data_IF_812486653769
#
_entry.id   IF_812486653769
#
_cell.length_a   1.000
_cell.length_b   1.000
_cell.length_c   1.000
_cell.angle_alpha   90.00
_cell.angle_beta   90.00
_cell.angle_gamma   90.00
#
_symmetry.space_group_name_H-M   'P 1'
#
loop_
_entity.id
_entity.type
_entity.pdbx_description
1 polymer ?
#
# COMPACT_ATOMS: atom_id res chain seq x y z
N UNK A 1 4.60 1.76 -5.13
CA UNK A 1 3.61 2.37 -5.51
C UNK A 1 2.92 2.01 -3.83
N UNK A 2 2.05 2.67 -3.61
CA UNK A 2 0.90 2.58 -2.50
C UNK A 2 -0.52 2.68 -3.56
N UNK A 3 -1.40 2.40 -2.30
CA UNK A 3 -3.12 2.34 -2.99
C UNK A 3 -3.22 3.33 -2.71
N UNK A 4 -4.18 4.42 -3.91
CA UNK A 4 -4.57 5.30 -2.85
C UNK A 4 -6.43 5.53 -2.34
N UNK A 5 -6.78 6.73 -2.33
CA UNK A 5 -8.23 6.41 -1.54
C UNK A 5 -9.43 5.67 -2.62
N UNK A 6 -9.21 5.41 -3.31
CA UNK A 6 -10.28 4.43 -4.34
C UNK A 6 -9.80 3.25 -4.82
N UNK A 7 -8.32 2.85 -3.91
CA UNK A 7 -7.65 1.71 -4.05
C UNK A 7 -6.92 1.57 -5.29
N UNK A 8 -6.34 2.71 -5.97
CA UNK A 8 -6.24 2.76 -7.38
C UNK A 8 -4.04 2.26 -6.88
N UNK A 9 -3.61 1.66 -7.71
CA UNK A 9 -2.07 2.20 -7.44
C UNK A 9 -1.82 3.48 -7.65
N UNK A 10 -0.77 3.78 -6.65
CA UNK A 10 -0.13 5.57 -7.14
C UNK A 10 0.90 5.18 -7.53
N UNK A 11 1.76 6.03 -8.81
CA UNK A 11 3.37 5.45 -8.48
C UNK A 11 4.25 7.08 -8.50
N UNK A 12 4.82 7.34 -8.82
CA UNK A 12 5.53 8.41 -9.09
C UNK A 12 6.77 8.55 -9.94
N UNK A 13 7.03 9.46 -11.42
CA UNK A 13 7.61 8.65 -12.35
C UNK A 13 8.11 9.63 -13.01
N UNK A 14 9.38 9.96 -13.46
CA UNK A 14 9.97 10.82 -14.02
C UNK A 14 9.50 11.28 -15.65
N UNK A 15 9.24 12.35 -15.91
CA UNK A 15 8.86 12.55 -17.40
C UNK A 15 9.86 12.59 -18.14
N UNK A 16 11.06 12.26 -18.02
CA UNK A 16 12.05 12.05 -18.87
C UNK A 16 12.19 10.56 -19.10
N UNK A 17 11.76 9.68 -18.06
CA UNK A 17 11.75 8.15 -18.15
C UNK A 17 11.15 7.53 -19.80
N UNK A 18 11.11 6.77 -20.11
CA UNK A 18 11.01 6.06 -21.39
C UNK A 18 9.45 5.20 -21.22
N UNK A 19 9.20 5.09 -20.14
CA UNK A 19 8.25 4.78 -19.29
C UNK A 19 6.98 5.95 -19.42
N UNK A 20 7.46 7.19 -19.02
CA UNK A 20 6.15 8.09 -19.37
C UNK A 20 6.06 8.27 -20.70
N UNK A 21 6.92 8.62 -21.53
CA UNK A 21 6.75 8.61 -22.33
C UNK A 21 5.84 7.78 -23.48
N UNK A 22 5.92 6.27 -22.99
CA UNK A 22 5.01 5.44 -23.45
C UNK A 22 3.76 5.07 -22.85
N UNK A 23 3.83 5.78 -21.97
CA UNK A 23 2.49 5.59 -20.67
C UNK A 23 1.43 7.12 -21.65
N UNK A 24 2.11 8.34 -22.02
CA UNK A 24 1.44 9.38 -22.82
C UNK A 24 1.30 9.18 -23.68
N UNK A 25 1.92 8.31 -24.92
CA UNK A 25 1.53 7.48 -26.32
C UNK A 25 -0.03 6.76 -25.98
N UNK A 26 -0.02 5.82 -25.41
CA UNK A 26 -0.70 4.85 -25.07
C UNK A 26 -0.55 4.51 -23.50
N UNK A 27 -1.79 4.81 -22.76
CA UNK A 27 -1.97 4.73 -21.44
C UNK A 27 -1.89 3.48 -20.74
N UNK A 28 -2.27 2.31 -21.61
CA UNK A 28 -2.35 0.98 -21.18
C UNK A 28 -1.21 0.54 -21.12
N UNK A 29 -1.59 0.07 -19.24
CA UNK A 29 -0.28 -0.86 -18.79
C UNK A 29 -0.29 -1.78 -18.12
N UNK A 30 0.19 -2.72 -17.43
CA UNK A 30 0.42 -3.69 -16.59
C UNK A 30 0.74 -3.25 -15.12
N UNK A 31 0.22 -3.81 -13.76
CA UNK A 31 1.07 -3.47 -12.66
C UNK A 31 0.72 -5.61 -12.17
N UNK A 32 2.50 -6.07 -12.57
CA UNK A 32 2.06 -7.62 -11.63
C UNK A 32 2.76 -7.36 -10.31
N UNK A 33 2.11 -8.11 -8.77
CA UNK A 33 2.11 -7.90 -8.03
C UNK A 33 1.97 -9.83 -7.50
N UNK A 34 3.19 -9.87 -7.32
CA UNK A 34 3.89 -11.66 -6.79
C UNK A 34 4.79 -11.99 -5.08
N UNK A 35 4.62 -12.87 -4.93
CA UNK A 35 4.91 -13.05 -3.79
C UNK A 35 6.81 -12.87 -3.56
N UNK A 36 6.88 -12.41 -2.44
CA UNK A 36 8.72 -12.00 -2.62
C UNK A 36 9.51 -13.26 -1.66
N UNK A 37 10.63 -13.35 -2.57
CA UNK A 37 11.85 -14.30 -2.62
C UNK A 37 11.04 -15.98 -2.80
N UNK A 38 10.17 -15.97 -3.47
CA UNK A 38 9.96 -17.35 -4.32
C UNK A 38 11.38 -17.73 -5.18
N UNK A 39 11.65 -19.09 -5.00
CA UNK A 39 12.37 -19.84 -6.21
C UNK A 39 11.93 -20.02 -7.28
N UNK A 40 10.41 -20.64 -7.64
CA UNK A 40 9.87 -20.65 -8.55
C UNK A 40 8.47 -19.32 -8.76
N UNK A 41 8.94 -18.63 -9.19
CA UNK A 41 7.80 -17.34 -9.74
C UNK A 41 6.43 -18.07 -10.27
N UNK A 42 6.80 -19.20 -11.04
CA UNK A 42 5.21 -19.99 -11.80
C UNK A 42 4.66 -20.71 -10.32
N UNK A 43 4.86 -21.34 -9.58
CA UNK A 43 4.48 -22.16 -7.99
C UNK A 43 3.62 -21.06 -7.60
N UNK A 44 3.71 -19.59 -7.36
CA UNK A 44 3.35 -18.96 -6.30
C UNK A 44 2.36 -17.78 -7.05
N UNK A 45 1.62 -17.31 -6.09
CA UNK A 45 0.46 -16.68 -6.47
C UNK A 45 0.75 -14.91 -6.85
N UNK A 46 0.33 -14.69 -8.34
CA UNK A 46 0.51 -13.25 -9.04
C UNK A 46 -0.69 -12.97 -9.38
N UNK A 47 -0.95 -11.41 -8.95
CA UNK A 47 -1.97 -10.54 -9.82
C UNK A 47 -1.25 -10.10 -10.68
N UNK A 48 -1.91 -9.51 -11.99
CA UNK A 48 -1.61 -8.65 -12.97
C UNK A 48 -3.11 -7.84 -12.71
N UNK A 49 -2.62 -6.22 -12.32
CA UNK A 49 -3.93 -5.61 -12.54
C UNK A 49 -3.55 -4.82 -14.12
N UNK A 50 -5.04 -5.16 -15.02
CA UNK A 50 -4.24 -4.67 -16.29
C UNK A 50 -5.06 -2.92 -16.35
N UNK A 51 -4.38 -2.09 -16.40
CA UNK A 51 -5.28 -0.44 -15.88
C UNK A 51 -5.06 0.30 -17.07
N UNK A 52 -5.47 1.76 -17.12
CA UNK A 52 -4.98 2.52 -17.89
C UNK A 52 -4.34 3.83 -16.78
N UNK A 53 -2.45 3.93 -17.04
CA UNK A 53 -2.26 5.17 -16.39
C UNK A 53 -2.57 6.80 -16.61
N UNK A 54 -3.01 7.31 -15.61
CA UNK A 54 -3.55 8.44 -15.60
C UNK A 54 -2.88 9.40 -14.47
N UNK A 55 -2.68 10.60 -15.12
CA UNK A 55 -1.51 11.92 -14.68
C UNK A 55 -2.51 12.20 -13.90
N UNK A 56 -2.14 12.82 -12.58
CA UNK A 56 -2.96 14.07 -11.52
C UNK A 56 -2.07 15.32 -11.78
N UNK A 57 -2.99 15.74 -12.25
CA UNK A 57 -2.80 17.18 -12.62
C UNK A 57 -3.68 18.11 -11.88
N UNK A 58 -4.92 18.11 -10.72
CA UNK A 58 -5.21 18.68 -9.92
C UNK A 58 -4.25 18.94 -9.13
N UNK A 59 -4.42 20.48 -8.52
CA UNK A 59 -3.13 20.98 -7.24
C UNK A 59 -3.53 20.01 -6.04
N UNK A 60 -5.17 19.93 -5.80
CA UNK A 60 -5.44 19.15 -4.58
C UNK A 60 -5.14 17.80 -4.35
N UNK A 61 -5.43 17.05 -5.48
CA UNK A 61 -5.43 15.19 -5.99
C UNK A 61 -3.64 15.23 -5.55
N UNK A 62 -2.46 16.51 -6.49
CA UNK A 62 -1.50 16.08 -6.23
C UNK A 62 -0.67 16.48 -4.48
N UNK A 63 -1.37 16.86 -4.12
CA UNK A 63 -1.21 16.99 -2.37
C UNK A 63 -1.39 16.10 -1.49
N UNK A 64 -2.67 15.46 -1.44
CA UNK A 64 -3.23 13.95 -0.97
C UNK A 64 -2.40 13.11 -1.89
N UNK A 65 -1.74 13.32 -2.91
CA UNK A 65 -1.18 12.21 -4.03
C UNK A 65 0.39 12.02 -2.57
N UNK A 66 0.73 13.08 -2.35
CA UNK A 66 2.59 13.51 -2.26
C UNK A 66 1.67 12.90 -0.51
N UNK A 67 1.02 13.60 0.20
CA UNK A 67 0.80 13.28 1.30
C UNK A 67 0.77 12.26 2.04
N UNK A 68 0.34 10.89 0.90
CA UNK A 68 0.10 9.72 1.40
C UNK A 68 1.61 9.08 0.92
N UNK A 69 1.40 9.26 -0.75
CA UNK A 69 3.38 8.44 -1.00
C UNK A 69 4.03 8.84 -0.29
N UNK A 70 4.25 9.80 0.65
CA UNK A 70 5.77 9.99 1.30
C UNK A 70 5.65 9.53 2.48
N UNK A 71 4.66 9.08 2.96
CA UNK A 71 4.48 8.36 4.38
C UNK A 71 5.04 7.09 4.02
N UNK A 72 4.46 6.49 3.25
CA UNK A 72 5.51 4.94 1.98
C UNK A 72 7.16 4.70 2.02
N UNK A 73 6.92 6.54 1.20
CA UNK A 73 8.23 6.66 0.47
C UNK A 73 9.20 7.51 0.86
N UNK A 74 9.84 8.17 2.06
CA UNK A 74 9.80 9.59 2.49
C UNK A 74 10.84 10.26 1.60
N UNK A 75 11.88 8.99 1.42
CA UNK A 75 12.94 9.80 0.64
C UNK A 75 12.54 10.12 -0.88
N UNK A 76 11.12 9.41 -1.14
CA UNK A 76 10.84 10.02 -2.49
C UNK A 76 10.33 11.78 -2.47
N UNK A 77 10.08 12.27 -1.58
CA UNK A 77 10.08 13.87 -1.28
C UNK A 77 11.12 14.63 -2.10
N UNK A 78 12.41 14.28 -1.41
CA UNK A 78 13.27 14.81 -2.38
C UNK A 78 13.31 14.89 -4.01
N UNK A 79 12.62 14.05 -4.67
CA UNK A 79 12.97 13.56 -6.14
C UNK A 79 11.86 14.49 -7.12
N UNK A 80 10.59 14.53 -6.13
CA UNK A 80 8.75 15.79 -6.35
C UNK A 80 9.98 17.18 -6.69
N UNK A 81 10.32 17.08 -5.59
CA UNK A 81 11.30 18.67 -5.41
C UNK A 81 12.20 19.22 -6.11
N UNK A 82 12.94 18.34 -6.34
CA UNK A 82 14.18 18.59 -7.10
C UNK A 82 14.15 18.55 -8.59
N UNK A 83 13.62 17.86 -9.42
CA UNK A 83 13.13 17.16 -10.78
C UNK A 83 11.96 17.15 -11.31
N UNK A 84 11.88 16.14 -12.27
CA UNK A 84 10.53 16.62 -13.45
C UNK A 84 9.48 15.14 -13.27
N UNK A 85 9.12 15.14 -11.57
CA UNK A 85 8.37 13.31 -11.23
C UNK A 85 6.92 14.44 -11.17
N UNK A 86 6.35 13.09 -11.85
CA UNK A 86 4.66 13.38 -11.71
C UNK A 86 3.96 12.32 -11.11
N UNK A 87 2.95 12.62 -10.40
CA UNK A 87 2.13 11.74 -10.02
C UNK A 87 1.38 11.27 -10.60
N UNK A 88 1.26 9.75 -11.17
CA UNK A 88 0.08 8.80 -11.87
C UNK A 88 -0.47 7.80 -10.84
N UNK A 89 -1.86 7.88 -11.34
CA UNK A 89 -2.67 6.70 -10.96
C UNK A 89 -2.85 5.45 -12.38
N UNK A 90 -3.29 4.22 -11.48
CA UNK A 90 -3.22 3.31 -12.66
C UNK A 90 -4.85 3.03 -12.33
N UNK A 91 -5.20 3.05 -12.81
CA UNK A 91 -6.72 3.16 -13.35
C UNK A 91 -7.01 1.82 -13.91
N UNK A 92 -7.90 0.79 -12.52
CA UNK A 92 -8.07 -0.57 -12.80
C UNK A 92 -8.68 -0.79 -13.94
N UNK A 93 -8.58 -1.87 -14.79
CA UNK A 93 -9.42 -2.00 -15.70
C UNK A 93 -10.01 -3.20 -15.71
N UNK A 94 -9.10 -4.68 -15.51
CA UNK A 94 -8.87 -5.81 -14.74
C UNK A 94 -7.97 -6.46 -13.84
N UNK A 95 -8.79 -7.14 -13.54
CA UNK A 95 -7.20 -8.39 -12.24
C UNK A 95 -7.35 -9.83 -12.77
N UNK A 96 -6.14 -9.76 -13.03
CA UNK A 96 -5.95 -11.45 -12.97
C UNK A 96 -5.29 -12.14 -12.29
N UNK A 97 -5.51 -12.72 -11.68
CA UNK A 97 -4.92 -13.68 -10.41
C UNK A 97 -4.76 -15.50 -10.98
N UNK A 98 -3.37 -15.29 -10.70
CA UNK A 98 -2.62 -16.85 -10.57
C UNK A 98 -2.31 -17.18 -9.47
N UNK A 99 -2.89 -18.70 -9.33
CA UNK A 99 -2.76 -19.21 -8.09
C UNK A 99 -1.93 -20.30 -7.97
N UNK A 100 -0.76 -20.16 -8.56
CA UNK A 100 0.12 -21.53 -8.87
C UNK A 100 -0.01 -22.29 -10.36
N UNK A 101 -0.02 -23.99 -10.69
CA UNK A 101 0.33 -24.23 -11.76
C UNK A 101 -1.65 -24.71 -12.07
N UNK A 102 -2.16 -24.00 -13.09
CA UNK A 102 -3.38 -24.27 -13.61
C UNK A 102 -4.67 -23.25 -12.92
N UNK A 103 -4.19 -22.49 -11.82
CA UNK A 103 -4.94 -21.64 -11.39
C UNK A 103 -5.41 -20.18 -11.93
N UNK A 104 -6.17 -19.79 -12.74
CA UNK A 104 -6.49 -18.77 -13.62
C UNK A 104 -7.18 -17.95 -13.31
N UNK A 105 -7.84 -16.96 -12.89
CA UNK A 105 -8.90 -16.38 -12.25
C UNK A 105 -9.07 -14.96 -13.23
N UNK A 106 -9.65 -14.31 -14.01
CA UNK A 106 -10.10 -13.07 -13.82
C UNK A 106 -11.42 -12.42 -12.89
N UNK A 107 -10.48 -11.34 -12.58
CA UNK A 107 -11.65 -10.64 -11.51
C UNK A 107 -12.12 -9.01 -11.67
N UNK A 108 -13.11 -8.80 -11.56
CA UNK A 108 -13.33 -7.58 -12.04
C UNK A 108 -13.67 -6.53 -10.92
N UNK A 109 -13.87 -6.91 -10.06
CA UNK A 109 -13.25 -5.96 -8.69
C UNK A 109 -12.67 -6.50 -7.39
N UNK A 110 -11.43 -6.29 -7.42
CA UNK A 110 -10.60 -6.33 -6.77
C UNK A 110 -10.10 -5.24 -5.40
N UNK A 111 -10.14 -4.17 -6.02
CA UNK A 111 -9.72 -2.86 -5.22
C UNK A 111 -10.86 -2.13 -4.41
N UNK A 112 -11.17 -2.11 -3.29
CA UNK A 112 -12.33 -1.30 -2.22
C UNK A 112 -11.48 0.07 -2.05
N UNK A 113 -12.86 1.18 -1.91
CA UNK A 113 -12.08 2.22 -1.56
C UNK A 113 -12.08 2.38 0.32
N UNK A 114 -10.78 2.56 0.17
CA UNK A 114 -10.20 2.67 2.21
C UNK A 114 -11.43 4.19 2.44
N UNK A 115 -12.61 3.79 3.67
CA UNK A 115 -13.11 4.82 3.99
C UNK A 115 -12.25 5.86 5.20
N UNK A 116 -10.97 5.67 5.16
CA UNK A 116 -10.78 6.07 6.19
C UNK A 116 -9.63 6.64 5.81
N UNK A 117 -9.72 6.88 4.22
CA UNK A 117 -8.35 7.51 3.91
C UNK A 117 -8.62 9.22 3.87
N UNK A 118 -7.53 10.01 4.24
CA UNK A 118 -7.68 11.15 4.57
C UNK A 118 -7.13 11.45 6.36
N UNK A 119 -7.98 12.15 6.80
CA UNK A 119 -7.58 13.19 7.82
C UNK A 119 -7.73 12.03 9.10
N UNK A 120 -8.84 10.75 8.51
CA UNK A 120 -9.44 9.97 9.86
C UNK A 120 -7.90 8.83 10.10
N UNK A 121 -7.25 8.52 8.62
CA UNK A 121 -6.08 7.49 8.56
C UNK A 121 -5.07 8.11 9.10
N UNK A 122 -4.64 9.41 8.59
CA UNK A 122 -3.44 10.22 9.52
C UNK A 122 -3.14 10.22 11.04
N UNK A 123 -5.11 10.95 11.48
CA UNK A 123 -4.76 10.70 12.17
C UNK A 123 -4.72 10.21 13.55
N UNK A 124 -5.21 8.49 12.93
CA UNK A 124 -4.99 7.35 13.30
C UNK A 124 -3.00 6.94 13.70
N UNK A 125 -2.64 7.22 12.06
CA UNK A 125 -1.24 6.93 12.04
C UNK A 125 -0.55 7.44 13.42
N UNK A 126 -0.36 8.79 13.24
CA UNK A 126 0.37 10.06 14.39
C UNK A 126 -0.16 9.81 15.24
N UNK A 127 -1.18 9.24 15.87
CA UNK A 127 -1.64 8.46 17.30
C UNK A 127 -0.99 7.40 17.67
N UNK A 128 -1.00 6.41 16.94
CA UNK A 128 -0.19 5.45 16.70
C UNK A 128 1.46 5.32 16.76
N UNK A 129 2.03 6.22 15.96
CA UNK A 129 3.29 6.29 15.95
C UNK A 129 4.21 7.30 17.25
N UNK A 130 3.14 8.17 17.79
CA UNK A 130 3.58 9.13 18.78
C UNK A 130 3.42 8.29 20.13
N UNK A 131 2.24 7.57 20.55
CA UNK A 131 1.68 7.14 21.49
C UNK A 131 1.93 5.92 21.90
N UNK A 132 2.16 4.75 21.19
CA UNK A 132 1.66 3.56 20.21
C UNK A 132 3.20 2.93 20.28
N UNK A 133 4.37 3.39 20.48
CA UNK A 133 5.72 2.73 19.50
C UNK A 133 5.93 1.16 20.23
N UNK A 134 5.42 1.10 21.74
CA UNK A 134 5.65 -0.23 22.22
C UNK A 134 4.75 -1.16 21.45
N UNK A 135 3.48 -0.93 21.24
CA UNK A 135 2.46 -1.96 20.52
C UNK A 135 3.04 -2.22 19.22
N UNK A 136 3.38 -1.29 18.42
CA UNK A 136 4.38 -1.23 17.26
C UNK A 136 5.58 -2.35 17.21
N UNK A 137 6.29 -2.14 18.13
CA UNK A 137 7.13 -2.95 18.35
C UNK A 137 6.41 -4.03 18.52
N UNK A 138 5.61 -4.65 19.46
CA UNK A 138 4.93 -5.77 19.43
C UNK A 138 4.76 -6.54 18.01
N UNK A 139 3.62 -5.34 17.40
CA UNK A 139 3.25 -6.37 16.44
C UNK A 139 4.23 -6.74 14.96
N UNK A 140 5.52 -6.18 15.23
CA UNK A 140 6.75 -6.88 14.35
C UNK A 140 7.29 -8.00 15.27
N UNK A 141 7.41 -8.32 16.66
CA UNK A 141 7.40 -9.36 16.99
C UNK A 141 6.40 -10.83 16.93
N UNK A 142 5.32 -10.53 16.75
CA UNK A 142 4.28 -10.99 16.85
C UNK A 142 3.90 -11.50 15.48
N UNK A 143 4.38 -10.89 14.30
CA UNK A 143 4.82 -11.22 12.83
C UNK A 143 5.83 -11.85 12.71
N UNK A 144 6.55 -11.97 13.46
CA UNK A 144 7.87 -12.53 13.04
C UNK A 144 9.08 -12.01 12.18
N UNK A 145 8.66 -10.06 12.07
CA UNK A 145 9.52 -9.50 11.04
C UNK A 145 10.94 -9.70 11.96
N UNK A 146 11.72 -9.43 11.09
CA UNK A 146 13.24 -9.09 11.53
C UNK A 146 12.98 -7.62 12.88
N UNK A 147 13.41 -7.75 13.77
CA UNK A 147 13.96 -6.71 14.88
C UNK A 147 15.02 -6.32 14.60
N UNK A 148 14.87 -4.76 14.84
CA UNK A 148 16.47 -4.11 14.58
C UNK A 148 16.48 -2.78 13.85
N UNK A 149 15.23 -2.37 13.24
CA UNK A 149 15.18 -1.20 12.96
C UNK A 149 13.98 -0.78 13.62
N UNK A 150 13.44 0.74 13.93
CA UNK A 150 12.57 1.41 14.52
C UNK A 150 11.45 0.96 13.27
N UNK A 151 9.98 0.77 13.62
CA UNK A 151 9.17 0.15 12.93
C UNK A 151 8.07 1.62 12.83
N UNK A 152 7.50 1.89 11.86
CA UNK A 152 6.34 2.93 11.91
C UNK A 152 5.11 2.55 11.35
N UNK A 153 4.13 3.18 11.57
CA UNK A 153 2.63 2.47 10.95
C UNK A 153 2.70 3.65 9.68
N UNK A 154 2.31 3.55 8.51
CA UNK A 154 2.28 3.92 7.52
C UNK A 154 0.89 4.03 6.53
N UNK A 155 0.07 3.31 6.61
CA UNK A 155 -0.76 2.87 6.41
C UNK A 155 -2.23 2.00 7.03
N UNK A 156 -3.42 2.34 7.19
CA UNK A 156 -4.58 1.51 8.06
C UNK A 156 -5.74 1.20 6.72
N UNK A 157 -6.39 0.38 6.52
CA UNK A 157 -7.45 -0.07 5.83
C UNK A 157 -8.44 -1.17 6.61
N UNK A 158 -9.97 -1.16 5.94
CA UNK A 158 -10.80 -2.29 6.92
C UNK A 158 -9.94 -3.98 7.11
N UNK A 159 -8.75 -4.27 6.26
CA UNK A 159 -8.35 -5.66 6.40
C UNK A 159 -7.38 -5.31 7.27
N UNK A 160 -6.60 -4.53 7.74
CA UNK A 160 -4.98 -4.65 8.18
C UNK A 160 -4.28 -2.83 8.02
N UNK A 161 -3.48 -3.12 8.86
CA UNK A 161 -2.42 -2.00 8.14
C UNK A 161 -1.05 -1.97 8.18
N UNK A 162 -0.32 -1.10 7.42
CA UNK A 162 1.15 -1.10 6.80
C UNK A 162 2.03 -0.82 7.93
N UNK A 163 2.91 -1.61 7.96
CA UNK A 163 4.41 -0.83 8.74
C UNK A 163 5.56 -0.80 8.14
N UNK A 164 6.18 0.35 7.64
CA UNK A 164 7.32 0.30 7.18
C UNK A 164 8.72 0.05 8.27
N UNK A 165 9.31 -0.68 8.13
CA UNK A 165 10.88 -1.00 8.79
C UNK A 165 11.85 -0.98 8.27
N UNK A 166 12.77 0.21 8.62
CA UNK A 166 13.87 0.46 7.32
C UNK A 166 13.09 1.10 5.98
N UNK A 167 13.38 0.48 4.58
CA UNK A 167 12.88 0.65 3.31
C UNK A 167 11.93 -0.38 2.74
N UNK A 168 11.54 -1.63 4.11
CA UNK A 168 10.58 -2.38 3.49
C UNK A 168 9.45 -1.81 3.88
N UNK A 169 8.19 -2.54 3.64
CA UNK A 169 6.73 -2.31 3.93
C UNK A 169 6.17 -3.58 3.81
N UNK A 170 5.47 -3.85 4.98
CA UNK A 170 5.04 -4.89 5.49
C UNK A 170 3.16 -4.51 5.97
N UNK A 171 2.55 -5.47 5.10
CA UNK A 171 0.93 -5.44 5.51
C UNK A 171 0.84 -6.74 5.98
N UNK A 172 -0.04 -6.08 7.38
CA UNK A 172 -0.77 -6.68 8.47
C UNK A 172 -1.85 -7.12 8.62
N UNK A 173 -3.02 -8.44 8.73
CA UNK A 173 -4.00 -8.15 8.25
C UNK A 173 -4.87 -8.40 9.78
N UNK A 174 -6.33 -7.59 9.60
CA UNK A 174 -6.85 -8.03 11.03
C UNK A 174 -7.48 -9.37 11.19
N UNK A 175 -8.00 -10.07 11.71
CA UNK A 175 -8.19 -11.38 11.76
C UNK A 175 -10.00 -10.97 11.36
N UNK A 176 -10.61 -9.79 11.28
CA UNK A 176 -11.91 -9.48 10.90
C UNK A 176 -11.73 -7.84 10.24
N UNK A 177 -12.54 -7.80 9.18
CA UNK A 177 -12.64 -6.57 8.66
C UNK A 177 -13.38 -5.49 9.49
N UNK A 178 -12.33 -4.21 9.84
CA UNK A 178 -12.97 -3.13 10.68
C UNK A 178 -13.31 -2.25 9.90
N UNK A 179 -14.98 -1.73 10.11
CA UNK A 179 -15.12 -1.12 8.85
C UNK A 179 -15.51 0.55 10.09
N UNK A 180 -14.67 0.46 11.07
CA UNK A 180 -14.92 1.86 11.54
C UNK A 180 -13.96 2.21 12.43
N UNK A 181 -13.15 3.76 12.87
CA UNK A 181 -12.29 4.14 13.81
C UNK A 181 -12.19 3.29 14.91
N UNK A 182 -13.57 2.74 15.40
CA UNK A 182 -13.90 2.29 16.87
C UNK A 182 -13.24 1.05 16.70
N UNK A 183 -13.16 -0.12 15.49
CA UNK A 183 -12.70 -1.25 15.41
C UNK A 183 -11.58 -1.31 15.08
N UNK A 184 -11.34 -0.48 14.09
CA UNK A 184 -9.68 -0.66 13.89
C UNK A 184 -9.06 -0.58 15.61
N UNK A 185 -9.65 0.42 16.31
CA UNK A 185 -8.64 0.45 17.39
C UNK A 185 -8.93 -0.46 18.41
N UNK A 186 -9.90 -1.09 18.20
CA UNK A 186 -10.27 -2.42 19.22
C UNK A 186 -9.29 -3.43 18.83
N UNK A 187 -9.41 -3.83 17.41
CA UNK A 187 -8.55 -5.15 16.70
C UNK A 187 -7.06 -4.85 17.34
N UNK A 188 -6.54 -2.98 16.93
CA UNK A 188 -4.87 -3.04 17.60
C UNK A 188 -5.17 -3.22 19.09
N UNK A 189 -5.91 -2.69 19.91
CA UNK A 189 -5.87 -2.93 21.19
C UNK A 189 -5.82 -4.40 21.34
N UNK A 190 -6.32 -5.26 21.11
CA UNK A 190 -6.15 -7.00 21.02
C UNK A 190 -5.30 -7.65 20.71
N UNK A 191 -4.63 -7.07 19.67
CA UNK A 191 -2.86 -7.06 19.18
C UNK A 191 -1.78 -7.14 19.90
N UNK A 192 -2.09 -5.83 20.61
CA UNK A 192 -0.99 -5.36 21.46
C UNK A 192 -0.92 -6.21 22.95
N UNK A 193 -1.88 -7.05 23.26
CA UNK A 193 -2.34 -7.84 24.67
C UNK A 193 -2.40 -9.55 23.65
N UNK A 194 -1.73 -9.69 22.74
CA UNK A 194 -2.01 -10.90 22.23
C UNK A 194 -0.78 -11.72 22.37
N UNK A 195 -0.29 -13.02 22.44
CA UNK A 195 0.91 -13.67 22.75
C UNK A 195 1.11 -14.22 21.39
N UNK A 196 0.70 -14.41 20.45
CA UNK A 196 0.43 -14.89 19.03
C UNK A 196 0.04 -14.00 18.17
N UNK A 197 0.25 -14.22 16.84
CA UNK A 197 -0.51 -13.64 16.03
C UNK A 197 -2.07 -14.09 15.31
N UNK A 198 -2.92 -13.55 15.77
CA UNK A 198 -3.95 -14.44 15.79
C UNK A 198 -4.09 -14.89 13.75
N UNK A 199 -4.28 -16.51 13.52
CA UNK A 199 -4.95 -17.20 12.89
C UNK A 199 -6.26 -16.97 12.31
#
# INVERSE_FOLDING_TARGET
YCLNAQGEPLILISRIAQHTHNLQMDPKCSLLVGERGAEDVQAVGRLTLLSEAVRIEDETAIAAAAARYYRYFPESQGYHQAHDFDFWRLQPVRWRFIGGFGAIHWLDEVAEANPFCGDIEAGMIEHMNSDHAKAIAHYVQLAGLAAGQPAQMVGIDPEGFHLRIGQSIHWLGFQTSCNSPGAVRQALVALAHADQWPA
#
